data_IF_161414723333
#
_entry.id   IF_161414723333
#
_cell.length_a   1.000
_cell.length_b   1.000
_cell.length_c   1.000
_cell.angle_alpha   90.00
_cell.angle_beta   90.00
_cell.angle_gamma   90.00
#
_symmetry.space_group_name_H-M   'P 1'
#
loop_
_entity.id
_entity.type
_entity.pdbx_description
1 polymer ?
#
# COMPACT_ATOMS: atom_id res chain seq x y z
N UNK A 1 -19.56 28.95 -6.38
CA UNK A 1 -18.48 28.05 -6.26
C UNK A 1 -18.51 26.48 -5.48
N UNK A 2 -19.08 25.35 -5.74
CA UNK A 2 -19.26 24.19 -5.00
C UNK A 2 -18.39 22.87 -5.20
N UNK A 3 -17.04 23.36 -6.22
CA UNK A 3 -16.64 22.24 -6.64
C UNK A 3 -15.62 21.67 -5.99
N UNK A 4 -15.00 22.34 -4.73
CA UNK A 4 -14.20 21.53 -4.00
C UNK A 4 -13.90 20.40 -3.35
N UNK A 5 -15.58 20.05 -2.74
CA UNK A 5 -15.77 18.83 -2.19
C UNK A 5 -16.16 17.93 -2.76
N UNK A 6 -16.29 17.67 -3.82
CA UNK A 6 -17.03 16.87 -5.19
C UNK A 6 -15.67 16.09 -5.65
N UNK A 7 -14.60 16.95 -5.67
CA UNK A 7 -13.30 16.82 -6.16
C UNK A 7 -12.50 16.04 -4.77
N UNK A 8 -12.36 16.15 -3.59
CA UNK A 8 -11.70 15.66 -2.58
C UNK A 8 -12.55 14.45 -2.34
N UNK A 9 -14.09 14.04 -2.14
CA UNK A 9 -14.45 12.33 -2.11
C UNK A 9 -14.50 11.77 -3.17
N UNK A 10 -14.37 12.07 -4.63
CA UNK A 10 -13.70 11.42 -5.92
C UNK A 10 -12.58 10.83 -5.45
N UNK A 11 -11.01 11.88 -5.36
CA UNK A 11 -10.15 10.83 -5.09
C UNK A 11 -9.92 10.22 -3.87
N UNK A 12 -10.49 10.28 -2.69
CA UNK A 12 -10.48 9.46 -1.80
C UNK A 12 -11.51 8.43 -1.91
N UNK A 13 -12.04 8.05 -3.05
CA UNK A 13 -12.88 6.92 -2.85
C UNK A 13 -12.10 5.90 -4.04
N UNK A 14 -11.32 6.68 -4.92
CA UNK A 14 -10.03 6.18 -6.18
C UNK A 14 -8.83 5.65 -5.26
N UNK A 15 -8.62 6.25 -4.04
CA UNK A 15 -7.59 5.75 -3.55
C UNK A 15 -8.13 4.67 -2.38
N UNK A 16 -8.93 4.36 -2.16
CA UNK A 16 -9.38 3.07 -1.21
C UNK A 16 -9.62 2.05 -2.60
N UNK A 17 -10.43 2.32 -3.17
CA UNK A 17 -10.53 1.44 -4.63
C UNK A 17 -9.36 0.59 -4.90
N UNK A 18 -8.28 1.50 -5.39
CA UNK A 18 -6.93 1.64 -5.52
C UNK A 18 -6.41 0.13 -4.21
N UNK A 19 -6.65 0.85 -3.56
CA UNK A 19 -6.04 -0.11 -2.08
C UNK A 19 -6.53 -1.20 -2.11
N UNK A 20 -7.65 -1.38 -2.00
CA UNK A 20 -8.46 -2.81 -1.96
C UNK A 20 -8.19 -3.71 -3.21
N UNK A 21 -7.98 -3.18 -4.79
CA UNK A 21 -7.92 -3.72 -5.28
C UNK A 21 -6.60 -4.06 -6.03
N UNK A 22 -5.54 -3.34 -5.95
CA UNK A 22 -4.38 -3.02 -6.13
C UNK A 22 -3.15 -3.72 -5.11
N UNK A 23 -4.01 -3.53 -3.84
CA UNK A 23 -2.75 -3.76 -2.86
C UNK A 23 -3.00 -5.00 -2.69
N UNK A 24 -2.01 -6.02 -1.28
CA UNK A 24 -2.07 -7.00 -0.85
C UNK A 24 -1.73 -6.74 0.06
N UNK A 25 -2.01 -6.70 1.23
CA UNK A 25 -1.15 -6.06 2.75
C UNK A 25 -1.37 -8.08 3.85
N UNK A 26 -0.03 -8.13 4.32
CA UNK A 26 0.13 -9.65 4.77
C UNK A 26 0.71 -9.01 6.67
N UNK A 27 -0.06 -9.87 7.74
CA UNK A 27 0.67 -9.41 9.06
C UNK A 27 1.53 -11.05 9.23
N UNK A 28 2.43 -10.65 9.60
CA UNK A 28 3.10 -12.29 9.58
C UNK A 28 3.04 -12.45 11.34
N UNK A 29 2.26 -11.80 12.03
CA UNK A 29 2.27 -11.88 13.44
C UNK A 29 3.29 -11.41 14.62
N UNK A 30 3.97 -10.51 13.96
CA UNK A 30 5.51 -10.54 14.90
C UNK A 30 6.58 -11.42 14.58
N UNK A 31 6.91 -11.97 13.99
CA UNK A 31 7.98 -12.92 13.39
C UNK A 31 8.76 -12.88 13.33
N UNK A 32 8.78 -11.58 12.87
CA UNK A 32 10.29 -11.02 12.41
C UNK A 32 9.95 -9.18 12.68
N UNK A 33 11.12 -8.51 12.71
CA UNK A 33 10.33 -7.24 12.96
C UNK A 33 9.89 -6.30 11.88
N UNK A 34 9.57 -6.56 10.52
CA UNK A 34 9.00 -6.02 9.64
C UNK A 34 7.57 -7.02 9.12
N UNK A 35 7.13 -6.88 10.44
CA UNK A 35 5.64 -7.67 10.69
C UNK A 35 4.65 -7.57 9.73
N UNK A 36 4.58 -6.43 8.94
CA UNK A 36 3.50 -5.97 7.87
C UNK A 36 4.34 -6.01 6.40
N UNK A 37 3.53 -6.60 5.61
CA UNK A 37 4.34 -5.96 4.12
C UNK A 37 3.06 -5.59 3.15
N UNK A 38 3.24 -5.00 2.52
CA UNK A 38 2.26 -4.33 1.52
C UNK A 38 2.57 -4.36 -0.22
N UNK A 39 2.03 -5.41 -0.88
CA UNK A 39 2.28 -5.94 -1.85
C UNK A 39 1.87 -4.72 -3.18
N UNK A 40 2.53 -4.21 -3.67
CA UNK A 40 1.89 -3.40 -5.07
C UNK A 40 1.54 -3.92 -6.18
N UNK A 41 0.44 -4.56 -6.56
CA UNK A 41 -0.04 -5.50 -8.08
C UNK A 41 0.89 -4.36 -8.99
N UNK A 42 -0.05 -2.88 -9.04
CA UNK A 42 0.17 -2.39 -10.04
C UNK A 42 1.79 -2.13 -10.45
N UNK A 43 3.09 -2.32 -9.42
CA UNK A 43 4.52 -2.05 -9.76
C UNK A 43 4.96 -3.74 -10.28
N UNK A 44 4.53 -4.32 -11.19
CA UNK A 44 5.28 -5.87 -11.74
C UNK A 44 7.10 -5.43 -11.60
N UNK A 45 7.30 -6.63 -11.23
CA UNK A 45 8.76 -5.90 -11.62
C UNK A 45 9.48 -7.42 -12.18
N UNK A 46 9.03 -8.47 -12.19
CA UNK A 46 9.47 -9.67 -13.21
C UNK A 46 8.07 -10.78 -12.16
N UNK A 47 8.01 -11.95 -13.34
CA UNK A 47 6.85 -12.68 -13.51
C UNK A 47 6.64 -12.95 -11.86
N UNK A 48 4.92 -12.59 -11.42
CA UNK A 48 5.48 -13.28 -10.26
C UNK A 48 5.86 -12.80 -8.83
N UNK A 49 6.22 -11.69 -9.03
CA UNK A 49 7.07 -10.46 -8.01
C UNK A 49 6.44 -8.73 -8.60
N UNK A 50 6.27 -8.26 -7.24
CA UNK A 50 5.62 -6.68 -7.50
C UNK A 50 6.52 -5.92 -6.57
N UNK A 51 6.67 -4.84 -6.35
CA UNK A 51 7.22 -3.67 -5.66
C UNK A 51 6.04 -4.18 -4.23
N UNK A 52 7.41 -3.75 -3.38
CA UNK A 52 6.92 -4.05 -1.88
C UNK A 52 7.03 -3.16 -0.83
N UNK A 53 6.38 -3.21 0.52
CA UNK A 53 6.76 -2.46 1.24
C UNK A 53 7.06 -3.19 2.71
N UNK A 54 8.44 -3.53 3.43
CA UNK A 54 8.03 -4.27 4.85
C UNK A 54 8.07 -3.49 5.55
N UNK A 55 7.90 -3.60 7.18
CA UNK A 55 7.08 -2.40 7.62
C UNK A 55 7.40 -3.08 8.95
N UNK A 56 7.30 -2.36 10.07
CA UNK A 56 7.35 -2.50 11.30
C UNK A 56 6.12 -1.66 11.89
N UNK A 57 5.61 -2.22 13.35
CA UNK A 57 4.48 -1.30 13.35
C UNK A 57 4.97 0.09 13.69
N UNK A 58 5.79 1.01 13.51
CA UNK A 58 5.97 2.24 13.83
C UNK A 58 7.48 2.47 12.08
N UNK A 59 7.01 2.72 11.23
CA UNK A 59 7.74 2.43 9.86
C UNK A 59 8.22 3.47 9.32
N UNK A 60 7.85 4.76 10.31
CA UNK A 60 8.96 6.15 10.32
C UNK A 60 10.04 6.48 11.43
N UNK A 61 10.23 4.85 11.69
CA UNK A 61 10.95 5.22 13.61
C UNK A 61 11.78 3.92 13.35
N UNK A 62 11.15 2.41 12.96
CA UNK A 62 11.88 1.83 12.41
C UNK A 62 12.08 1.15 11.34
N UNK A 63 11.28 -0.29 10.41
CA UNK A 63 11.40 -0.42 9.57
C UNK A 63 10.72 -0.10 8.55
N UNK A 64 10.65 0.58 7.49
CA UNK A 64 10.13 0.80 6.53
C UNK A 64 10.84 0.96 5.48
N UNK A 65 11.31 0.20 4.75
CA UNK A 65 11.76 -0.22 3.38
C UNK A 65 11.13 -1.25 2.13
N UNK A 66 11.20 -0.16 1.01
CA UNK A 66 10.68 -0.77 -0.46
C UNK A 66 12.00 -1.79 -0.81
N UNK A 67 11.27 -2.75 -1.39
CA UNK A 67 11.67 -4.50 -1.83
C UNK A 67 10.89 -4.67 -2.69
N UNK A 68 11.20 -5.71 -2.90
CA UNK A 68 10.31 -6.51 -4.11
C UNK A 68 9.76 -8.05 -3.21
N UNK A 69 8.52 -8.46 -3.58
CA UNK A 69 7.95 -10.11 -2.43
C UNK A 69 7.32 -10.49 -3.55
N UNK A 70 7.43 -11.59 -3.16
CA UNK A 70 6.30 -12.87 -4.35
C UNK A 70 4.90 -12.80 -2.75
N UNK A 71 3.46 -12.55 -3.74
CA UNK A 71 2.69 -13.21 -2.84
C UNK A 71 2.03 -14.56 -2.51
N UNK A 72 2.21 -14.47 -0.91
CA UNK A 72 2.19 -15.59 -0.40
C UNK A 72 1.80 -16.18 0.74
N UNK A 73 2.20 -17.36 1.22
CA UNK A 73 1.90 -17.51 3.33
C UNK A 73 2.92 -17.42 3.55
N UNK A 74 4.11 -17.23 2.76
CA UNK A 74 5.23 -16.63 3.43
C UNK A 74 5.76 -15.38 4.37
N UNK A 75 4.74 -14.68 3.77
CA UNK A 75 4.64 -13.08 4.03
C UNK A 75 3.59 -13.30 4.84
N UNK A 76 2.98 -14.05 5.93
CA UNK A 76 2.00 -14.35 6.66
C UNK A 76 0.51 -14.24 6.08
N UNK A 77 -0.14 -13.84 7.26
CA UNK A 77 -1.89 -13.78 6.82
C UNK A 77 -2.09 -12.61 6.04
N UNK A 78 -3.46 -12.61 5.13
CA UNK A 78 -4.04 -11.20 4.45
C UNK A 78 -4.59 -10.65 5.64
N UNK A 79 -4.52 -9.45 5.63
CA UNK A 79 -5.14 -8.44 6.37
C UNK A 79 -5.30 -7.19 5.57
N UNK A 80 -6.83 -6.17 5.86
CA UNK A 80 -7.48 -5.41 5.37
C UNK A 80 -6.17 -4.16 6.00
N UNK A 81 -6.49 -2.82 5.19
CA UNK A 81 -5.70 -1.57 5.53
C UNK A 81 -5.77 -1.56 6.78
N UNK A 82 -7.22 -1.10 7.01
CA UNK A 82 -7.70 -1.33 8.90
C UNK A 82 -7.16 -1.64 9.73
N UNK A 83 -7.11 -3.15 9.69
CA UNK A 83 -5.90 -3.63 10.40
C UNK A 83 -4.80 -3.72 10.78
N UNK A 84 -4.10 -2.48 9.99
CA UNK A 84 -3.01 -1.75 10.06
C UNK A 84 -2.76 -0.91 11.72
N UNK A 85 -1.69 -0.40 12.08
CA UNK A 85 -1.17 0.70 12.46
C UNK A 85 -1.19 1.68 11.87
N UNK A 86 -1.81 2.99 12.24
CA UNK A 86 -2.25 4.04 11.74
C UNK A 86 -1.03 4.36 10.38
N UNK A 87 0.59 4.47 10.97
CA UNK A 87 1.70 4.37 10.39
C UNK A 87 1.76 4.14 9.23
N UNK A 88 1.65 2.38 9.28
CA UNK A 88 1.57 1.92 8.07
C UNK A 88 0.45 1.90 7.09
N UNK A 89 -0.71 2.29 7.38
CA UNK A 89 -1.36 3.11 6.45
C UNK A 89 -1.09 3.77 5.66
N UNK A 90 -1.01 4.98 7.17
CA UNK A 90 -0.07 6.11 6.15
C UNK A 90 0.68 5.88 5.09
N UNK A 91 1.67 4.86 5.38
CA UNK A 91 2.77 4.81 4.58
C UNK A 91 2.10 4.20 3.19
N UNK A 92 1.07 3.25 2.71
CA UNK A 92 0.19 2.42 1.97
C UNK A 92 -0.16 3.58 1.34
N UNK A 93 -1.13 4.83 2.00
CA UNK A 93 -2.05 5.57 1.64
C UNK A 93 -0.84 6.69 0.45
N UNK A 94 0.05 6.97 1.26
CA UNK A 94 1.22 7.87 0.25
C UNK A 94 1.56 7.22 -1.01
N UNK A 95 2.08 6.02 -0.75
CA UNK A 95 2.34 4.74 -2.33
C UNK A 95 1.53 5.36 -3.28
N UNK A 96 0.20 4.80 -2.58
CA UNK A 96 -0.71 4.62 -3.71
C UNK A 96 -1.13 6.09 -4.12
N UNK A 97 -1.35 6.93 -3.51
CA UNK A 97 -1.70 8.43 -4.10
C UNK A 97 -0.37 8.84 -5.12
N UNK A 98 0.63 8.37 -4.64
CA UNK A 98 1.48 8.92 -5.70
C UNK A 98 1.36 8.34 -7.40
N UNK A 99 1.21 6.60 -7.15
CA UNK A 99 1.25 6.05 -8.34
C UNK A 99 -0.22 6.91 -8.99
N UNK A 100 -1.32 6.93 -8.08
CA UNK A 100 -2.70 7.89 -8.84
C UNK A 100 -2.40 8.81 -9.50
N UNK A 101 -1.53 9.69 -8.69
CA UNK A 101 -1.22 10.98 -9.60
C UNK A 101 0.09 11.09 -10.69
N UNK A 102 0.70 10.03 -10.69
CA UNK A 102 1.71 9.89 -11.60
C UNK A 102 0.51 9.01 -13.12
N UNK A 103 -0.45 8.27 -12.97
CA UNK A 103 -1.21 7.68 -14.11
C UNK A 103 -1.70 8.38 -14.62
N UNK A 104 -2.61 9.50 -13.77
CA UNK A 104 -3.55 11.10 -13.94
C UNK A 104 -2.32 11.95 -15.06
N UNK A 105 -1.25 11.85 -14.77
CA UNK A 105 -0.20 12.57 -15.50
C UNK A 105 -0.26 11.99 -16.83
N UNK A 106 0.15 10.75 -16.65
CA UNK A 106 0.48 10.19 -18.18
C UNK A 106 -0.66 10.14 -18.93
N UNK A 107 -1.78 10.52 -18.48
CA UNK A 107 -3.17 10.63 -19.52
C UNK A 107 -3.68 11.96 -20.02
N UNK A 108 -2.91 12.74 -19.25
CA UNK A 108 -3.06 14.10 -19.75
C UNK A 108 -2.35 14.60 -20.84
#
# INVERSE_FOLDING_TARGET
MKTNGKRINALGNQLDDAIRTKVRIYDNGGKTLDRYTSLYLFDPVRPGTYGSRSMSSQPYYGIGCYGEAMPGRHLGRRVQLNDMPADCQRVIRSDVSAYLSAVHAASA
#
